data_IF_746142913959
#
_entry.id   IF_746142913959
#
_cell.length_a   1.000
_cell.length_b   1.000
_cell.length_c   1.000
_cell.angle_alpha   90.00
_cell.angle_beta   90.00
_cell.angle_gamma   90.00
#
_symmetry.space_group_name_H-M   'P 1'
#
loop_
_entity.id
_entity.type
_entity.pdbx_description
1 polymer ?
#
# COMPACT_ATOMS: atom_id res chain seq x y z
N UNK A 1 -1.59 0.72 -5.04
CA UNK A 1 -2.86 1.08 -4.16
C UNK A 1 -3.99 1.82 -4.87
N UNK A 2 -3.58 3.03 -5.32
CA UNK A 2 -4.85 3.24 -6.02
C UNK A 2 -5.64 2.26 -6.99
N UNK A 3 -4.98 1.77 -7.95
CA UNK A 3 -5.50 0.62 -8.86
C UNK A 3 -6.15 -0.29 -7.95
N UNK A 4 -5.49 -1.04 -6.95
CA UNK A 4 -6.42 -1.84 -5.96
C UNK A 4 -7.40 -1.75 -5.66
N UNK A 5 -8.04 -0.16 -5.30
CA UNK A 5 -8.89 0.25 -4.51
C UNK A 5 -9.81 0.80 -5.87
N UNK A 6 -9.54 1.34 -6.93
CA UNK A 6 -10.33 0.71 -8.53
C UNK A 6 -10.59 -0.26 -8.44
N UNK A 7 -10.20 -1.66 -8.51
CA UNK A 7 -10.92 -2.84 -8.97
C UNK A 7 -12.11 -3.12 -7.57
N UNK A 8 -11.41 -3.14 -6.30
CA UNK A 8 -11.94 -3.93 -5.15
C UNK A 8 -13.16 -3.16 -5.12
N UNK A 9 -13.00 -1.46 -5.13
CA UNK A 9 -14.06 -0.71 -4.29
C UNK A 9 -15.70 -1.63 -5.26
N UNK A 10 -15.75 -0.94 -6.66
CA UNK A 10 -16.39 -1.45 -7.65
C UNK A 10 -16.87 -2.50 -7.36
N UNK A 11 -16.46 -3.34 -7.65
CA UNK A 11 -16.35 -5.22 -7.51
C UNK A 11 -17.19 -5.71 -5.97
N UNK A 12 -16.64 -4.55 -5.28
CA UNK A 12 -17.69 -4.98 -3.79
C UNK A 12 -18.95 -4.22 -4.16
N UNK A 13 -19.26 -3.21 -4.57
CA UNK A 13 -20.47 -2.56 -4.87
C UNK A 13 -21.40 -3.52 -6.14
N UNK A 14 -20.73 -4.41 -6.60
CA UNK A 14 -21.51 -5.40 -7.71
C UNK A 14 -22.25 -6.38 -7.22
N UNK A 15 -20.85 -7.16 -6.46
CA UNK A 15 -20.93 -8.57 -6.27
C UNK A 15 -22.32 -8.43 -4.90
N UNK A 16 -23.30 -9.91 -4.98
CA UNK A 16 -24.08 -9.91 -3.62
C UNK A 16 -23.37 -11.23 -2.89
N UNK A 17 -24.02 -11.13 -1.80
CA UNK A 17 -23.64 -12.53 -1.28
C UNK A 17 -24.53 -12.12 0.53
N UNK A 18 -24.93 -13.17 0.63
CA UNK A 18 -26.18 -13.40 1.07
C UNK A 18 -27.29 -11.89 1.71
N UNK A 19 -27.74 -11.62 0.54
CA UNK A 19 -28.94 -10.91 0.16
C UNK A 19 -28.48 -9.49 0.27
N UNK A 20 -27.73 -9.26 -0.09
CA UNK A 20 -27.01 -7.33 0.10
C UNK A 20 -25.20 -7.80 -1.03
N UNK A 21 -25.04 -6.40 -1.56
CA UNK A 21 -24.24 -5.89 -1.84
C UNK A 21 -22.89 -6.37 -0.89
N UNK A 22 -21.56 -7.00 -1.60
CA UNK A 22 -20.92 -7.32 -0.39
C UNK A 22 -20.20 -6.05 0.23
N UNK A 23 -19.87 -4.83 -0.41
CA UNK A 23 -19.90 -3.59 0.08
C UNK A 23 -20.70 -2.78 1.94
N UNK A 24 -21.99 -3.98 2.02
CA UNK A 24 -22.54 -3.47 2.83
C UNK A 24 -22.51 -4.51 3.92
N UNK A 25 -21.43 -5.17 4.45
CA UNK A 25 -21.30 -5.76 5.23
C UNK A 25 -19.98 -5.18 5.87
N UNK A 26 -20.18 -4.91 7.20
CA UNK A 26 -19.39 -4.01 8.14
C UNK A 26 -17.94 -4.47 7.85
N UNK A 27 -17.43 -5.85 8.10
CA UNK A 27 -16.14 -5.85 7.54
C UNK A 27 -15.30 -5.65 6.20
N UNK A 28 -16.15 -5.79 5.09
CA UNK A 28 -15.74 -5.51 3.70
C UNK A 28 -15.51 -3.80 4.00
N UNK A 29 -16.91 -3.23 4.88
CA UNK A 29 -16.28 -1.38 4.71
C UNK A 29 -15.47 -1.31 5.55
N UNK A 30 -15.00 -2.23 6.67
CA UNK A 30 -13.91 -2.00 7.38
C UNK A 30 -12.66 -2.51 6.74
N UNK A 31 -12.64 -2.91 5.68
CA UNK A 31 -11.33 -3.17 4.78
C UNK A 31 -11.14 -2.08 4.00
N UNK A 32 -12.41 -1.61 3.51
CA UNK A 32 -12.13 -0.49 2.04
C UNK A 32 -11.96 0.61 2.99
N UNK A 33 -12.22 0.83 4.40
CA UNK A 33 -11.78 2.13 4.92
C UNK A 33 -10.14 1.91 5.43
N UNK A 34 -9.77 1.07 5.58
CA UNK A 34 -7.90 0.14 5.61
C UNK A 34 -7.31 0.70 4.67
N UNK A 35 -7.95 0.60 3.49
CA UNK A 35 -7.45 0.44 2.14
C UNK A 35 -6.92 1.99 1.52
N UNK A 36 -8.89 2.85 2.07
CA UNK A 36 -8.64 4.14 1.24
C UNK A 36 -7.89 5.01 2.50
N UNK A 37 -7.03 4.83 3.95
CA UNK A 37 -6.74 5.74 4.62
C UNK A 37 -5.35 5.56 4.56
N UNK A 38 -4.40 3.99 4.49
CA UNK A 38 -3.41 3.65 4.26
C UNK A 38 -2.82 4.59 2.41
N UNK A 39 -3.70 4.28 1.47
CA UNK A 39 -3.43 5.31 0.53
C UNK A 39 -3.41 6.41 0.90
N UNK A 40 -4.06 7.30 1.60
CA UNK A 40 -4.05 8.59 1.78
C UNK A 40 -3.01 8.98 2.48
N UNK A 41 -2.71 8.39 3.83
CA UNK A 41 -1.36 8.35 4.44
C UNK A 41 0.12 8.41 3.43
N UNK A 42 -0.11 6.89 2.59
CA UNK A 42 1.12 6.98 1.70
C UNK A 42 1.72 8.35 1.11
N UNK A 43 0.52 8.19 0.54
CA UNK A 43 0.20 9.39 -0.79
C UNK A 43 0.80 11.00 -0.22
N UNK A 44 0.27 10.85 0.98
CA UNK A 44 0.76 12.49 1.68
C UNK A 44 1.95 12.71 2.40
N UNK A 45 2.84 11.25 2.78
CA UNK A 45 4.26 10.82 3.27
C UNK A 45 4.89 11.06 1.62
N UNK A 46 5.06 10.39 0.54
CA UNK A 46 5.34 10.02 -0.65
C UNK A 46 5.21 11.75 -0.97
N UNK A 47 4.43 12.56 -1.17
CA UNK A 47 4.69 13.83 -2.13
C UNK A 47 5.51 14.88 -0.98
N UNK A 48 4.98 14.46 0.45
CA UNK A 48 5.68 15.39 1.53
C UNK A 48 7.14 15.49 1.14
N UNK A 49 7.47 14.13 1.28
CA UNK A 49 9.47 14.19 0.91
C UNK A 49 9.86 14.32 -0.45
N UNK A 50 8.65 13.95 -1.46
CA UNK A 50 9.63 14.52 -2.60
C UNK A 50 9.52 16.36 -2.61
N UNK A 51 8.45 16.75 -2.28
CA UNK A 51 8.04 17.95 -2.05
C UNK A 51 9.89 18.57 -1.18
N UNK A 52 10.04 18.17 -0.29
CA UNK A 52 11.61 18.70 0.41
C UNK A 52 12.74 18.29 -0.38
N UNK A 53 12.83 17.55 -1.09
CA UNK A 53 13.66 17.12 -1.89
C UNK A 53 13.98 18.11 -3.04
N UNK A 54 12.49 18.29 -3.81
CA UNK A 54 12.68 19.55 -5.05
C UNK A 54 13.12 20.70 -4.34
N UNK A 55 12.74 20.96 -3.02
CA UNK A 55 13.18 22.49 -2.18
C UNK A 55 14.66 22.33 -1.92
N UNK A 56 15.64 21.25 -2.25
CA UNK A 56 17.24 20.89 -1.99
C UNK A 56 17.38 20.21 -0.59
N UNK A 57 16.33 19.78 0.40
CA UNK A 57 16.33 19.43 1.46
C UNK A 57 16.12 17.73 1.33
N UNK A 58 16.98 17.59 1.07
CA UNK A 58 16.98 16.03 0.82
C UNK A 58 17.89 15.34 1.78
N UNK A 59 16.79 14.62 2.36
CA UNK A 59 17.38 14.10 3.94
C UNK A 59 17.12 12.23 3.68
N UNK A 60 17.86 11.39 3.79
CA UNK A 60 18.60 10.29 3.19
C UNK A 60 17.27 9.42 4.55
N UNK A 61 17.48 9.62 5.40
CA UNK A 61 16.01 9.24 6.80
C UNK A 61 14.59 9.03 6.08
N UNK A 62 14.05 9.94 5.69
CA UNK A 62 13.08 10.68 4.98
C UNK A 62 13.08 9.62 3.55
N UNK A 63 13.67 9.69 2.49
CA UNK A 63 13.95 8.55 1.77
C UNK A 63 13.74 7.56 2.13
N UNK A 64 14.34 6.73 2.84
CA UNK A 64 14.09 5.62 3.30
C UNK A 64 12.75 5.01 3.36
N UNK A 65 12.22 6.24 4.86
CA UNK A 65 11.01 6.10 5.63
C UNK A 65 10.08 5.92 4.71
N UNK A 66 10.12 6.37 3.63
CA UNK A 66 8.67 6.62 2.96
C UNK A 66 8.11 5.77 1.77
N UNK A 67 9.60 5.04 1.42
CA UNK A 67 9.35 3.86 0.22
C UNK A 67 9.42 2.22 1.43
N UNK A 68 9.78 2.53 2.48
CA UNK A 68 9.64 1.39 3.51
C UNK A 68 8.14 1.43 3.63
N UNK A 69 7.52 2.37 4.02
CA UNK A 69 6.00 2.37 4.38
C UNK A 69 5.39 2.25 3.12
N UNK A 70 5.59 3.02 2.50
CA UNK A 70 4.74 2.82 0.59
C UNK A 70 5.07 1.37 0.45
N UNK A 71 5.68 0.56 0.55
CA UNK A 71 6.33 -0.68 -0.11
C UNK A 71 5.19 -1.65 0.40
N UNK A 72 5.17 -1.54 1.88
CA UNK A 72 4.80 -2.70 2.50
C UNK A 72 3.16 -2.42 2.69
N UNK A 73 2.58 -1.56 3.03
CA UNK A 73 1.03 -0.67 2.35
C UNK A 73 0.57 -1.04 1.06
N UNK A 74 1.62 -1.29 0.07
CA UNK A 74 1.13 -1.53 -1.02
C UNK A 74 0.80 -3.14 -1.66
N UNK A 75 1.89 -4.06 -0.79
CA UNK A 75 1.56 -5.43 -0.53
C UNK A 75 0.10 -5.67 -0.21
N UNK A 76 0.33 -4.87 1.23
CA UNK A 76 -1.46 -5.07 2.30
C UNK A 76 -2.63 -4.65 1.49
N UNK A 77 -2.08 -3.50 0.61
CA UNK A 77 -3.65 -2.93 -0.19
C UNK A 77 -3.62 -3.96 -1.14
N UNK A 78 -3.04 -4.51 -1.70
CA UNK A 78 -3.09 -5.91 -2.96
C UNK A 78 -3.59 -7.03 -2.37
N UNK A 79 -2.97 -7.43 -1.28
CA UNK A 79 -3.64 -8.54 -0.49
C UNK A 79 -5.12 -8.28 -0.42
N UNK A 80 -5.69 -6.67 0.08
CA UNK A 80 -6.97 -6.65 0.75
C UNK A 80 -7.67 -6.55 -0.74
N UNK A 81 -7.50 -6.43 -1.81
CA UNK A 81 -7.69 -6.32 -3.14
C UNK A 81 -8.61 -7.51 -3.44
N UNK A 82 -7.50 -8.74 -3.67
CA UNK A 82 -7.66 -10.05 -3.85
C UNK A 82 -8.38 -10.54 -2.82
N UNK A 83 -8.90 -10.39 -1.10
CA UNK A 83 -9.26 -10.79 -0.48
C UNK A 83 -11.24 -10.30 -0.85
N UNK A 84 -11.28 -8.95 -1.28
CA UNK A 84 -12.41 -8.54 -1.73
C UNK A 84 -13.41 -9.15 -2.53
N UNK A 85 -12.24 -9.29 -3.07
CA UNK A 85 -12.85 -9.90 -4.99
C UNK A 85 -12.64 -11.65 -4.94
N UNK A 86 -12.36 -12.47 -3.73
CA UNK A 86 -12.76 -14.10 -3.09
C UNK A 86 -11.65 -14.09 -4.48
N UNK A 87 -12.02 -15.69 -4.69
CA UNK A 87 -11.66 -16.69 -6.11
C UNK A 87 -10.97 -15.91 -6.70
N UNK A 88 -11.89 -15.06 -7.47
CA UNK A 88 -11.93 -13.85 -8.80
C UNK A 88 -10.75 -13.34 -9.00
N UNK A 89 -10.43 -12.39 -7.25
CA UNK A 89 -8.89 -12.09 -7.14
C UNK A 89 -7.83 -12.70 -7.29
N UNK A 90 -7.84 -14.14 -6.90
CA UNK A 90 -6.85 -14.84 -6.80
C UNK A 90 -6.19 -15.49 -8.35
N UNK A 91 -7.83 -15.51 -9.17
CA UNK A 91 -7.19 -15.73 -10.33
C UNK A 91 -6.54 -15.32 -11.26
N UNK A 92 -6.25 -15.10 -13.05
CA UNK A 92 -5.48 -14.45 -13.84
C UNK A 92 -6.66 -13.30 -14.43
N UNK A 93 -8.20 -14.28 -14.51
CA UNK A 93 -8.73 -13.38 -15.51
C UNK A 93 -8.86 -11.88 -15.00
N UNK A 94 -8.72 -11.48 -13.34
CA UNK A 94 -8.80 -10.31 -12.57
C UNK A 94 -7.02 -9.57 -12.02
N UNK A 95 -7.05 -8.32 -12.47
CA UNK A 95 -5.81 -7.65 -12.26
C UNK A 95 -4.82 -7.79 -10.84
N UNK A 96 -5.67 -8.07 -10.05
CA UNK A 96 -5.17 -7.91 -8.67
C UNK A 96 -4.33 -9.12 -8.25
N UNK A 97 -3.95 -10.24 -8.90
CA UNK A 97 -3.49 -11.35 -8.76
C UNK A 97 -1.68 -10.47 -9.18
N UNK A 98 -1.82 -9.65 -10.45
CA UNK A 98 -0.60 -8.86 -10.50
C UNK A 98 -0.36 -7.88 -9.76
N UNK A 99 -1.03 -7.29 -9.28
CA UNK A 99 -1.12 -6.19 -8.65
C UNK A 99 -0.22 -6.85 -7.41
N UNK A 100 -0.42 -7.49 -7.06
CA UNK A 100 0.29 -8.25 -5.75
C UNK A 100 1.62 -8.60 -6.48
N UNK A 101 1.88 -9.18 -7.23
CA UNK A 101 3.75 -9.29 -7.64
C UNK A 101 4.25 -8.38 -7.96
N UNK A 102 3.70 -7.41 -8.25
CA UNK A 102 4.22 -5.93 -8.83
C UNK A 102 4.28 -5.13 -7.66
N UNK A 103 3.60 -5.02 -6.78
CA UNK A 103 3.78 -4.61 -5.06
C UNK A 103 5.02 -5.22 -4.13
N UNK A 104 4.96 -6.45 -4.63
CA UNK A 104 6.49 -7.04 -3.76
C UNK A 104 7.48 -6.63 -4.08
N UNK A 105 7.64 -6.43 -5.31
CA UNK A 105 9.33 -6.38 -5.84
C UNK A 105 9.48 -4.73 -4.88
N UNK A 106 8.60 -3.58 -4.63
CA UNK A 106 8.67 -2.43 -3.79
C UNK A 106 9.88 -3.33 -2.22
N UNK A 107 9.25 -4.31 -1.80
CA UNK A 107 10.49 -4.64 -0.67
C UNK A 107 11.38 -4.91 -1.18
N UNK A 108 11.48 -5.46 -1.91
CA UNK A 108 12.88 -6.28 -2.24
C UNK A 108 13.54 -5.33 -3.39
N UNK A 109 13.37 -4.76 -4.55
CA UNK A 109 14.18 -4.10 -5.20
C UNK A 109 14.47 -2.57 -4.75
N UNK A 110 15.80 -2.26 -5.42
CA UNK A 110 16.42 -0.77 -5.17
C UNK A 110 16.41 -0.51 -3.25
N UNK A 111 17.48 -2.10 -2.79
CA UNK A 111 17.08 -1.73 -1.20
C UNK A 111 15.93 -2.58 -0.02
N UNK A 112 16.40 -3.63 0.05
CA UNK A 112 14.96 -4.48 0.97
C UNK A 112 14.36 -3.42 2.09
N UNK A 113 13.22 -3.62 2.47
CA UNK A 113 12.98 -3.18 3.64
C UNK A 113 13.61 -3.40 5.11
N UNK A 114 14.69 -4.59 5.12
CA UNK A 114 15.31 -4.77 6.41
C UNK A 114 16.49 -3.54 6.21
N UNK A 115 16.74 -3.44 4.86
CA UNK A 115 17.77 -2.27 4.67
C UNK A 115 17.58 -1.02 5.05
N UNK A 116 16.56 -0.67 4.36
CA UNK A 116 15.87 0.60 4.95
C UNK A 116 15.76 1.13 6.14
N UNK A 117 15.11 -0.32 7.41
CA UNK A 117 15.04 0.13 8.82
C UNK A 117 16.01 0.53 9.54
N UNK A 118 17.32 -0.48 8.89
CA UNK A 118 19.05 -0.31 8.96
C UNK A 118 18.90 1.17 8.80
N UNK A 119 19.19 1.86 7.70
CA UNK A 119 19.76 3.02 7.15
C UNK A 119 18.59 3.78 8.07
N UNK A 120 17.58 3.68 8.57
CA UNK A 120 16.89 4.57 9.18
C UNK A 120 17.36 4.78 10.56
N UNK A 121 17.38 3.61 11.12
CA UNK A 121 17.86 3.10 12.88
C UNK A 121 19.51 4.14 12.90
N UNK A 122 19.93 4.20 11.67
CA UNK A 122 21.59 5.01 12.02
C UNK A 122 21.32 5.89 11.77
N UNK A 123 20.84 6.25 10.87
CA UNK A 123 20.52 7.95 10.72
C UNK A 123 19.60 8.64 12.03
N UNK A 124 19.01 7.81 12.77
CA UNK A 124 18.79 8.16 14.34
C UNK A 124 19.57 8.46 14.98
N UNK A 125 20.42 7.19 15.16
CA UNK A 125 21.62 7.09 15.83
C UNK A 125 22.61 8.36 15.94
N UNK A 126 23.04 8.98 14.87
CA UNK A 126 23.77 10.01 14.58
C UNK A 126 23.38 11.19 14.99
N UNK A 127 21.78 11.14 15.00
CA UNK A 127 21.32 12.35 15.36
C UNK A 127 21.51 12.64 17.24
N UNK A 128 21.93 11.44 17.72
CA UNK A 128 21.85 11.58 19.20
C UNK A 128 23.28 11.13 20.19
N UNK A 129 24.32 10.15 19.39
CA UNK A 129 25.57 10.06 19.59
C UNK A 129 26.80 10.88 18.93
#
# INVERSE_FOLDING_TARGET
MQACNDVAFPYAHLREAFGKKIGEHQLVQAKMADMYTRLSACRSYVYSVARACDAGHVNSKDCAGVILYAAENATQIALDAIQILGGNGYINDYPTGRFLRDAKLYEIGAGTSEIRRWLIGEAINKDFL
#
